data_IF_857986684759
#
_entry.id   IF_857986684759
#
_cell.length_a   1.000
_cell.length_b   1.000
_cell.length_c   1.000
_cell.angle_alpha   90.00
_cell.angle_beta   90.00
_cell.angle_gamma   90.00
#
_symmetry.space_group_name_H-M   'P 1'
#
loop_
_entity.id
_entity.type
_entity.pdbx_description
1 polymer ?
#
# COMPACT_ATOMS: atom_id res chain seq x y z
N UNK A 1 14.16 -27.71 2.27
CA UNK A 1 12.57 -27.74 3.21
C UNK A 1 12.12 -26.52 3.42
N UNK A 2 11.03 -27.05 2.08
CA UNK A 2 9.72 -25.58 2.32
C UNK A 2 9.10 -25.86 3.31
N UNK A 3 8.67 -24.77 4.55
CA UNK A 3 7.49 -25.06 5.45
C UNK A 3 6.14 -23.73 4.81
N UNK A 4 5.42 -24.72 4.06
CA UNK A 4 4.04 -23.73 3.51
C UNK A 4 3.36 -23.93 5.21
N UNK A 5 2.99 -22.80 6.26
CA UNK A 5 2.26 -22.32 6.67
C UNK A 5 0.90 -22.44 6.36
N UNK A 6 0.00 -22.94 6.32
CA UNK A 6 -1.91 -22.71 6.28
C UNK A 6 -2.19 -22.15 6.81
N UNK A 7 -2.80 -21.07 6.67
CA UNK A 7 -3.80 -20.36 7.60
C UNK A 7 -4.55 -20.81 8.13
N UNK A 8 -5.27 -20.92 9.35
CA UNK A 8 -7.04 -21.30 9.27
C UNK A 8 -7.92 -19.83 9.17
N UNK A 9 -9.19 -20.51 8.63
CA UNK A 9 -10.21 -20.35 8.55
C UNK A 9 -11.23 -18.62 8.29
N UNK A 10 -11.60 -18.93 7.28
CA UNK A 10 -13.14 -17.55 7.12
C UNK A 10 -14.28 -17.43 7.70
N UNK A 11 -13.72 -16.63 9.09
CA UNK A 11 -15.32 -16.32 9.04
C UNK A 11 -15.20 -15.02 9.76
N UNK A 12 -16.68 -14.25 9.37
CA UNK A 12 -16.62 -12.83 9.42
C UNK A 12 -16.24 -12.41 11.23
N UNK A 13 -15.46 -11.71 11.46
CA UNK A 13 -14.69 -10.91 12.54
C UNK A 13 -12.97 -11.06 12.62
N UNK A 14 -13.09 -9.66 12.53
CA UNK A 14 -12.00 -8.95 11.85
C UNK A 14 -10.52 -9.36 10.85
N UNK A 15 -11.41 -9.43 9.62
CA UNK A 15 -10.32 -9.99 8.34
C UNK A 15 -9.34 -8.73 8.30
N UNK A 16 -8.06 -9.14 8.50
CA UNK A 16 -6.71 -8.40 8.81
C UNK A 16 -5.28 -8.76 8.14
N UNK A 17 -5.17 -8.38 6.91
CA UNK A 17 -4.32 -8.71 6.14
C UNK A 17 -2.95 -8.11 6.08
N UNK A 18 -1.75 -8.28 5.52
CA UNK A 18 -0.67 -7.73 5.34
C UNK A 18 -0.14 -7.83 4.54
N UNK A 19 0.22 -6.77 3.33
CA UNK A 19 1.52 -7.91 2.74
C UNK A 19 3.04 -6.45 3.12
N UNK A 20 3.92 -6.90 2.86
CA UNK A 20 5.39 -6.39 3.33
C UNK A 20 6.06 -6.60 1.87
N UNK A 21 7.00 -5.42 1.58
CA UNK A 21 7.74 -5.35 0.16
C UNK A 21 9.37 -4.90 0.80
N UNK A 22 10.45 -6.01 0.63
CA UNK A 22 11.76 -5.37 1.03
C UNK A 22 12.61 -4.84 -0.60
N UNK A 23 12.66 -3.36 -0.97
CA UNK A 23 13.27 -3.12 -1.47
C UNK A 23 14.71 -2.30 -1.29
N UNK A 24 15.66 -2.81 -2.25
CA UNK A 24 17.01 -1.66 -1.83
C UNK A 24 16.92 -0.39 -1.18
N UNK A 25 17.24 -0.06 -0.15
CA UNK A 25 16.70 1.04 0.79
C UNK A 25 15.56 1.48 1.16
N UNK A 26 14.79 0.56 1.22
CA UNK A 26 13.08 1.17 0.96
C UNK A 26 12.30 -0.24 1.47
N UNK A 27 11.34 -0.54 2.52
CA UNK A 27 10.83 -1.60 3.01
C UNK A 27 9.24 -0.83 2.84
N UNK A 28 8.28 -1.76 2.52
CA UNK A 28 6.67 -1.37 2.54
C UNK A 28 5.72 -2.30 3.03
N UNK A 29 5.38 -1.20 3.90
CA UNK A 29 3.65 -2.74 4.59
C UNK A 29 2.64 -2.04 4.22
N UNK A 30 1.92 -2.64 3.36
CA UNK A 30 0.49 -2.24 3.53
C UNK A 30 -0.47 -3.39 4.15
N UNK A 31 -1.25 -2.36 5.11
CA UNK A 31 -2.45 -3.83 6.21
C UNK A 31 -3.64 -2.82 5.73
N UNK A 32 -4.95 -3.67 5.54
CA UNK A 32 -6.14 -3.71 5.13
C UNK A 32 -6.57 -4.02 6.33
N UNK A 33 -7.88 -4.13 6.86
CA UNK A 33 -8.89 -3.86 7.67
C UNK A 33 -10.01 -3.74 7.15
N UNK A 34 -10.93 -5.00 7.60
CA UNK A 34 -12.33 -5.05 7.05
C UNK A 34 -12.87 -3.79 7.76
N UNK A 35 -13.78 -2.80 7.11
CA UNK A 35 -14.51 -2.00 7.73
C UNK A 35 -15.90 -2.05 7.56
N UNK A 36 -16.47 -3.23 7.04
CA UNK A 36 -17.98 -3.24 6.55
C UNK A 36 -18.39 -4.60 6.68
N UNK A 37 -19.50 -5.26 7.87
CA UNK A 37 -19.79 -6.15 7.67
C UNK A 37 -20.10 -6.97 6.62
N UNK A 38 -20.84 -6.25 5.32
CA UNK A 38 -21.58 -6.65 4.32
C UNK A 38 -21.19 -6.18 3.01
N UNK A 39 -20.31 -5.71 2.80
CA UNK A 39 -18.97 -5.24 1.72
C UNK A 39 -17.69 -5.09 2.18
N UNK A 40 -17.39 -5.80 0.75
CA UNK A 40 -16.31 -5.65 0.82
C UNK A 40 -15.19 -4.37 0.57
N UNK A 41 -15.32 -3.82 1.90
CA UNK A 41 -15.10 -2.29 2.11
C UNK A 41 -13.77 -2.62 3.00
N UNK A 42 -12.57 -2.29 2.67
CA UNK A 42 -11.32 -2.36 3.66
C UNK A 42 -10.52 -0.91 4.00
N UNK A 43 -10.38 -0.67 5.02
CA UNK A 43 -9.62 0.64 5.18
C UNK A 43 -7.86 0.14 5.05
N UNK A 44 -6.86 1.15 4.50
CA UNK A 44 -6.01 0.91 3.94
C UNK A 44 -4.85 2.35 4.36
N UNK A 45 -3.56 1.47 5.33
CA UNK A 45 -3.11 1.65 5.78
C UNK A 45 -1.83 1.43 4.77
N UNK A 46 -0.34 2.19 4.69
CA UNK A 46 0.51 1.98 4.07
C UNK A 46 1.98 2.21 4.94
N UNK A 47 2.46 1.84 5.45
CA UNK A 47 4.18 2.20 6.15
C UNK A 47 5.15 2.15 4.81
N UNK A 48 5.75 3.16 5.01
CA UNK A 48 7.23 2.96 4.30
C UNK A 48 8.24 3.50 4.98
N UNK A 49 9.09 2.66 4.75
CA UNK A 49 10.62 2.98 5.54
C UNK A 49 11.09 3.15 4.79
N UNK A 50 12.10 4.35 4.26
CA UNK A 50 13.19 4.36 3.57
C UNK A 50 14.58 4.04 4.38
N UNK A 51 15.80 4.04 4.15
CA UNK A 51 16.82 3.96 4.84
C UNK A 51 17.50 5.32 4.95
N UNK A 52 18.10 6.13 6.05
CA UNK A 52 18.48 6.94 6.03
C UNK A 52 17.58 8.17 5.90
N UNK A 53 16.19 7.67 6.00
CA UNK A 53 14.74 8.61 6.17
C UNK A 53 14.11 8.44 7.13
N UNK A 54 13.95 7.36 7.73
CA UNK A 54 12.79 6.98 8.76
C UNK A 54 11.76 6.67 8.44
N UNK A 55 10.35 6.55 8.77
CA UNK A 55 9.06 5.42 8.67
C UNK A 55 8.00 6.73 8.72
N UNK A 56 7.15 6.57 7.12
CA UNK A 56 6.37 7.54 7.02
C UNK A 56 4.79 6.49 7.04
N UNK A 57 3.58 6.92 7.82
CA UNK A 57 2.48 6.42 7.73
C UNK A 57 1.38 6.93 7.01
N UNK A 58 1.20 6.30 6.10
CA UNK A 58 -0.05 7.05 5.15
C UNK A 58 -1.49 6.05 5.14
N UNK A 59 -2.51 6.76 5.10
CA UNK A 59 -3.94 6.71 5.18
C UNK A 59 -4.32 6.67 4.16
N UNK A 60 -4.51 5.53 3.01
CA UNK A 60 -5.31 5.30 1.88
C UNK A 60 -6.48 5.80 1.83
N UNK A 61 -7.25 5.23 2.70
CA UNK A 61 -8.74 5.22 2.93
C UNK A 61 -9.43 3.80 2.22
N UNK A 62 -10.77 3.75 1.76
CA UNK A 62 -11.42 3.10 2.12
C UNK A 62 -11.38 2.15 0.50
N UNK A 63 -10.90 0.97 0.14
CA UNK A 63 -11.22 0.37 -0.72
C UNK A 63 -12.48 -0.27 -0.79
N UNK A 64 -13.40 -0.15 -1.96
CA UNK A 64 -14.80 -0.83 -1.83
C UNK A 64 -14.62 -1.66 -2.90
N UNK A 65 -14.71 -2.96 -2.53
CA UNK A 65 -14.67 -4.30 -3.98
C UNK A 65 -13.59 -4.76 -3.19
N UNK A 66 -12.25 -4.48 -2.44
CA UNK A 66 -11.52 -5.36 -2.06
C UNK A 66 -10.21 -5.66 -3.32
N UNK A 67 -10.54 -4.83 -4.00
CA UNK A 67 -9.28 -5.37 -5.52
C UNK A 67 -8.13 -4.77 -5.22
N UNK A 68 -8.25 -3.76 -4.24
CA UNK A 68 -6.81 -2.96 -3.41
C UNK A 68 -5.31 -2.96 -4.74
N UNK A 69 -5.25 -1.92 -5.65
CA UNK A 69 -4.48 -1.96 -6.41
C UNK A 69 -3.23 -1.07 -6.04
N UNK A 70 -2.08 -0.65 -5.81
CA UNK A 70 -1.25 0.24 -4.87
C UNK A 70 -0.30 0.38 -5.60
N UNK A 71 0.31 1.44 -6.04
CA UNK A 71 1.03 1.86 -7.47
C UNK A 71 2.07 2.12 -6.20
N UNK A 72 3.25 1.80 -6.26
CA UNK A 72 4.66 2.36 -6.21
C UNK A 72 5.48 2.79 -6.83
N UNK A 73 6.16 4.16 -6.84
CA UNK A 73 6.76 4.28 -8.15
C UNK A 73 7.73 5.22 -7.21
N UNK A 74 9.22 5.38 -7.80
CA UNK A 74 10.14 6.49 -7.54
C UNK A 74 10.14 7.66 -8.45
N UNK A 75 9.96 9.05 -8.29
CA UNK A 75 10.04 9.87 -9.34
C UNK A 75 11.55 10.43 -9.05
N UNK A 76 11.95 11.26 -10.15
CA UNK A 76 13.40 11.52 -10.88
C UNK A 76 13.64 12.08 -9.60
N UNK A 77 13.17 12.42 -8.58
CA UNK A 77 14.13 13.32 -7.62
C UNK A 77 14.32 12.24 -6.41
N UNK A 78 13.95 10.95 -6.87
CA UNK A 78 14.35 9.85 -5.52
C UNK A 78 13.19 9.62 -4.34
N UNK A 79 12.75 10.48 -4.65
CA UNK A 79 10.57 10.29 -4.02
C UNK A 79 9.74 9.15 -3.92
N UNK A 80 9.53 8.74 -3.27
CA UNK A 80 8.56 7.83 -3.32
C UNK A 80 6.99 8.26 -3.25
N UNK A 81 6.18 7.84 -4.28
CA UNK A 81 5.03 7.84 -5.14
C UNK A 81 4.26 7.18 -4.90
N UNK A 82 2.93 7.36 -4.16
CA UNK A 82 2.17 6.15 -3.97
C UNK A 82 0.75 6.46 -4.79
N UNK A 83 0.55 5.40 -5.87
CA UNK A 83 -0.71 5.96 -6.91
C UNK A 83 -1.87 4.50 -6.62
N UNK A 84 -3.16 5.25 -6.17
CA UNK A 84 -4.51 4.29 -5.95
C UNK A 84 -4.90 4.85 -7.46
N UNK A 85 -6.15 4.51 -7.37
CA UNK A 85 -7.59 4.69 -8.51
C UNK A 85 -7.44 6.14 -8.26
N UNK A 86 -7.91 6.68 -6.96
CA UNK A 86 -8.67 7.93 -6.64
C UNK A 86 -7.26 8.83 -6.60
N UNK A 87 -6.28 8.65 -5.71
CA UNK A 87 -5.06 9.70 -5.64
C UNK A 87 -3.50 9.65 -5.78
N UNK A 88 -2.83 10.48 -5.49
CA UNK A 88 -1.68 10.34 -5.67
C UNK A 88 -0.54 11.02 -4.11
N UNK A 89 -0.15 10.02 -3.41
CA UNK A 89 0.89 10.76 -2.28
C UNK A 89 2.11 10.09 -1.83
N UNK A 90 2.60 11.48 -1.57
CA UNK A 90 3.87 11.32 -1.77
C UNK A 90 4.40 11.17 -0.04
N UNK A 91 5.28 10.04 0.28
CA UNK A 91 6.13 9.36 1.75
C UNK A 91 7.20 10.57 1.75
N UNK A 92 6.47 11.34 2.66
CA UNK A 92 7.60 13.11 3.43
C UNK A 92 8.02 11.96 4.33
N UNK A 93 9.11 11.95 4.35
CA UNK A 93 9.80 11.62 6.31
C UNK A 93 9.29 12.56 7.20
N UNK A 94 8.49 11.28 8.09
CA UNK A 94 8.51 11.78 9.47
C UNK A 94 6.47 12.13 9.67
N UNK A 95 6.22 11.50 11.19
CA UNK A 95 4.87 11.81 11.66
C UNK A 95 4.12 13.19 10.56
N UNK A 96 3.40 13.25 9.60
CA UNK A 96 2.60 14.09 9.29
C UNK A 96 1.07 13.94 9.25
N UNK A 97 0.36 14.62 9.61
CA UNK A 97 -1.33 14.55 9.10
C UNK A 97 -1.14 14.59 7.55
N UNK A 98 -2.18 14.33 7.39
CA UNK A 98 -2.41 13.72 5.54
C UNK A 98 -2.60 15.61 5.43
N UNK A 99 -1.21 16.38 4.65
CA UNK A 99 -1.14 16.97 4.25
C UNK A 99 -1.54 17.19 2.93
N UNK A 100 -2.96 17.42 2.77
CA UNK A 100 -3.62 18.18 1.13
C UNK A 100 -2.87 19.07 1.34
N UNK A 101 -1.59 18.61 0.13
CA UNK A 101 -1.36 19.66 -0.66
C UNK A 101 -1.78 19.00 -2.01
N UNK A 102 -3.02 20.24 -1.93
CA UNK A 102 -3.84 20.18 -3.50
C UNK A 102 -2.43 20.49 -4.10
N UNK A 103 -1.88 19.78 -4.51
CA UNK A 103 -1.82 19.76 -6.38
C UNK A 103 -0.85 18.14 -6.89
N UNK A 104 -1.23 17.37 -7.06
CA UNK A 104 -0.59 16.38 -8.07
C UNK A 104 -0.47 17.42 -9.44
N UNK A 105 0.47 17.78 -9.66
CA UNK A 105 0.52 18.44 -11.08
C UNK A 105 -0.15 16.86 -12.24
N UNK A 106 -1.42 17.22 -12.71
CA UNK A 106 -1.93 16.54 -13.64
C UNK A 106 -1.37 15.57 -14.57
N UNK A 107 -0.12 15.38 -14.27
CA UNK A 107 0.79 14.41 -15.47
C UNK A 107 2.48 13.97 -14.48
N UNK A 108 2.21 13.33 -13.15
CA UNK A 108 3.19 12.74 -12.62
C UNK A 108 3.00 11.44 -12.92
N UNK A 109 3.62 10.96 -14.22
CA UNK A 109 3.52 9.67 -14.67
C UNK A 109 4.64 9.00 -13.45
N UNK A 110 4.69 7.65 -13.37
CA UNK A 110 5.35 7.06 -12.67
C UNK A 110 6.15 6.65 -12.87
N UNK A 111 7.52 6.98 -12.62
CA UNK A 111 8.44 7.16 -13.62
C UNK A 111 9.19 6.44 -14.14
N UNK A 112 9.63 5.69 -12.85
CA UNK A 112 10.42 4.45 -12.23
C UNK A 112 9.51 3.58 -11.61
N UNK A 113 8.52 2.31 -12.14
CA UNK A 113 7.45 2.01 -11.39
C UNK A 113 8.68 0.70 -10.62
N UNK A 114 8.02 0.64 -8.88
CA UNK A 114 8.64 -0.30 -8.29
C UNK A 114 8.10 -1.64 -8.09
N UNK A 115 6.52 -1.96 -8.52
CA UNK A 115 5.72 -2.53 -7.83
C UNK A 115 4.63 -2.22 -7.46
N UNK A 116 3.18 -2.91 -7.16
CA UNK A 116 2.52 -2.59 -6.49
C UNK A 116 1.73 -3.70 -5.56
N UNK A 117 1.33 -3.34 -4.94
CA UNK A 117 0.34 -3.89 -3.95
C UNK A 117 -1.00 -4.34 -4.92
N UNK A 118 -0.99 -5.75 -5.13
CA UNK A 118 -2.56 -5.84 -5.46
C UNK A 118 -2.83 -7.41 -4.89
N UNK A 119 -3.93 -7.73 -5.07
CA UNK A 119 -5.45 -8.98 -4.82
C UNK A 119 -5.12 -9.91 -5.90
N UNK A 120 -4.64 -11.24 -5.38
CA UNK A 120 -4.74 -12.18 -6.74
C UNK A 120 -6.35 -12.45 -6.89
N UNK A 121 -6.44 -13.65 -7.54
CA UNK A 121 -7.96 -14.42 -7.77
C UNK A 121 -8.14 -14.76 -6.62
N UNK A 122 -7.63 -15.44 -5.78
CA UNK A 122 -7.69 -15.95 -4.69
C UNK A 122 -8.09 -15.05 -3.32
N UNK A 123 -7.74 -13.78 -3.32
CA UNK A 123 -8.21 -12.69 -2.26
C UNK A 123 -6.97 -12.74 -1.64
N UNK A 124 -5.71 -12.90 -1.85
CA UNK A 124 -4.08 -13.03 -1.62
C UNK A 124 -3.58 -12.06 -1.57
N UNK A 125 -3.22 -10.95 -0.99
CA UNK A 125 -2.69 -9.69 -1.13
C UNK A 125 -1.22 -9.65 -0.97
N UNK A 126 -1.00 -9.25 -2.11
CA UNK A 126 0.90 -9.68 -2.08
C UNK A 126 1.59 -8.06 -2.60
N UNK A 127 2.94 -7.94 -2.98
CA UNK A 127 3.44 -6.88 -3.58
C UNK A 127 4.11 -7.97 -4.48
N UNK A 128 3.80 -7.36 -5.79
CA UNK A 128 4.49 -7.85 -7.10
C UNK A 128 5.31 -6.76 -7.79
N UNK A 129 6.59 -6.93 -7.47
CA UNK A 129 7.74 -5.94 -8.10
C UNK A 129 7.42 -5.75 -9.50
N UNK A 130 8.40 -4.64 -10.27
CA UNK A 130 8.86 -4.31 -11.43
C UNK A 130 9.42 -4.98 -11.88
#
# INVERSE_FOLDING_TARGET
MVWIVLGPDRRSGQFHDKATAQLPGLSLTLDRRFAHPFLAEYDRSLTVEQEGAGTTGLDLGIDTGGMTHVKVCRSRTGRILIHDPWETDEATRGRTRPSRISEPSLKDDCPEFLGAFDVDAEQDLSFRPS
#
